data_IF_581856681430
#
_entry.id   IF_581856681430
#
_cell.length_a   1.000
_cell.length_b   1.000
_cell.length_c   1.000
_cell.angle_alpha   90.00
_cell.angle_beta   90.00
_cell.angle_gamma   90.00
#
_symmetry.space_group_name_H-M   'P 1'
#
loop_
_entity.id
_entity.type
_entity.pdbx_description
1 polymer ?
#
# COMPACT_ATOMS: atom_id res chain seq x y z
N UNK A 1 14.43 33.47 7.64
CA UNK A 1 13.44 34.43 6.62
C UNK A 1 14.14 35.08 6.16
N UNK A 2 14.98 34.94 4.68
CA UNK A 2 14.85 35.92 4.12
C UNK A 2 13.71 37.11 3.75
N UNK A 3 13.49 38.13 3.98
CA UNK A 3 12.70 38.90 3.43
C UNK A 3 12.70 39.14 1.62
N UNK A 4 11.43 38.27 0.97
CA UNK A 4 11.26 38.53 -0.57
C UNK A 4 12.10 40.02 -1.18
N UNK A 5 12.32 40.63 -0.86
CA UNK A 5 12.71 42.32 -1.05
C UNK A 5 14.24 42.11 -1.37
N UNK A 6 14.15 42.35 -2.64
CA UNK A 6 15.45 42.88 -3.38
C UNK A 6 15.43 44.45 -3.35
N UNK A 7 16.95 44.23 -2.82
CA UNK A 7 17.58 45.72 -3.15
C UNK A 7 17.73 46.76 -4.55
N UNK A 8 18.18 47.59 -4.74
CA UNK A 8 18.36 48.15 -6.10
C UNK A 8 19.90 47.57 -6.69
N UNK A 9 20.69 47.73 -5.97
CA UNK A 9 21.59 46.87 -5.79
C UNK A 9 22.01 45.92 -6.41
N UNK A 10 21.53 44.84 -5.80
CA UNK A 10 21.05 43.07 -6.09
C UNK A 10 20.36 42.87 -7.07
N UNK A 11 19.28 43.98 -7.63
CA UNK A 11 18.65 43.98 -9.00
C UNK A 11 19.50 43.89 -10.39
N UNK A 12 20.35 45.80 -9.70
CA UNK A 12 21.20 46.30 -10.88
C UNK A 12 22.43 44.82 -11.08
N UNK A 13 22.84 43.97 -10.26
CA UNK A 13 24.37 43.22 -10.17
C UNK A 13 23.72 41.62 -10.53
N UNK A 14 22.14 41.63 -10.43
CA UNK A 14 21.73 40.23 -10.79
C UNK A 14 21.21 40.50 -12.44
N UNK A 15 20.91 41.38 -12.88
CA UNK A 15 21.43 42.14 -14.40
C UNK A 15 22.49 42.25 -14.59
N UNK A 16 23.74 42.67 -14.09
CA UNK A 16 24.54 42.56 -14.85
C UNK A 16 25.23 40.88 -14.94
N UNK A 17 25.21 40.25 -13.74
CA UNK A 17 25.58 38.79 -13.90
C UNK A 17 25.01 37.97 -15.21
N UNK A 18 23.52 38.23 -15.14
CA UNK A 18 22.91 38.03 -16.22
C UNK A 18 23.53 38.00 -17.73
N UNK A 19 23.57 39.45 -18.30
CA UNK A 19 24.16 40.06 -19.10
C UNK A 19 25.64 39.71 -19.73
N UNK A 20 26.49 39.48 -18.44
CA UNK A 20 27.83 38.33 -18.76
C UNK A 20 27.70 37.05 -19.11
N UNK A 21 26.82 36.86 -18.68
CA UNK A 21 26.01 34.97 -19.19
C UNK A 21 26.28 35.41 -20.61
N UNK A 22 24.88 36.44 -21.29
CA UNK A 22 24.45 36.44 -22.43
C UNK A 22 26.15 36.97 -23.19
N UNK A 23 27.01 37.51 -22.80
CA UNK A 23 27.80 38.12 -23.54
C UNK A 23 28.79 36.65 -23.83
N UNK A 24 28.83 35.85 -23.02
CA UNK A 24 29.55 34.34 -23.01
C UNK A 24 29.29 33.65 -24.28
N UNK A 25 27.55 33.53 -24.68
CA UNK A 25 26.95 32.37 -25.47
C UNK A 25 26.72 33.44 -26.64
N UNK A 26 26.64 34.65 -26.29
CA UNK A 26 25.84 35.12 -27.88
C UNK A 26 26.61 35.25 -29.12
N UNK A 27 26.09 34.76 -30.32
CA UNK A 27 26.90 34.82 -31.54
C UNK A 27 26.55 36.05 -32.05
N UNK A 28 27.52 36.35 -33.55
CA UNK A 28 27.54 38.12 -33.87
C UNK A 28 25.98 38.65 -34.05
N UNK A 29 24.91 37.70 -34.79
CA UNK A 29 24.10 37.95 -35.20
C UNK A 29 22.89 38.26 -34.11
N UNK A 30 23.13 38.20 -32.77
CA UNK A 30 22.31 38.48 -31.56
C UNK A 30 22.25 39.98 -30.73
N UNK A 31 21.40 40.26 -30.58
CA UNK A 31 21.57 41.57 -29.46
C UNK A 31 22.62 41.88 -28.88
N UNK A 32 22.90 42.90 -28.57
CA UNK A 32 24.27 43.77 -27.35
C UNK A 32 23.55 43.44 -26.22
N UNK A 33 22.27 43.71 -26.01
CA UNK A 33 21.43 43.38 -24.52
C UNK A 33 20.70 42.35 -24.74
N UNK A 34 20.78 41.34 -23.59
CA UNK A 34 19.75 40.23 -23.63
C UNK A 34 18.96 40.51 -23.39
N UNK A 35 17.59 39.95 -24.04
CA UNK A 35 16.15 40.40 -23.74
C UNK A 35 15.81 39.93 -22.97
N UNK A 36 14.57 40.74 -22.09
CA UNK A 36 14.33 40.82 -21.26
C UNK A 36 13.45 39.51 -21.11
N UNK A 37 12.78 39.10 -20.13
CA UNK A 37 12.07 37.66 -20.40
C UNK A 37 11.39 38.21 -20.82
N UNK A 38 10.26 37.11 -21.38
CA UNK A 38 8.90 37.87 -22.24
C UNK A 38 8.16 38.05 -20.90
N UNK A 39 7.54 39.01 -20.90
CA UNK A 39 6.35 39.52 -19.53
C UNK A 39 5.44 38.40 -19.63
N UNK A 40 5.47 37.16 -18.39
CA UNK A 40 4.40 36.73 -18.25
C UNK A 40 3.10 37.11 -18.37
N UNK A 41 2.37 37.19 -18.88
CA UNK A 41 0.84 37.66 -19.24
C UNK A 41 -0.33 36.77 -18.27
N UNK A 42 -0.10 35.95 -17.85
CA UNK A 42 -0.62 34.84 -16.73
C UNK A 42 -1.15 35.39 -15.37
N UNK A 43 -2.07 35.40 -15.29
CA UNK A 43 -2.02 36.67 -13.63
C UNK A 43 -1.63 35.48 -12.67
N UNK A 44 -1.44 36.51 -11.91
CA UNK A 44 -0.76 35.64 -10.17
C UNK A 44 -1.51 34.64 -9.96
N UNK A 45 -2.97 34.03 -10.07
CA UNK A 45 -3.68 33.32 -9.09
C UNK A 45 -3.45 31.73 -10.34
N UNK A 46 -2.92 32.54 -11.67
CA UNK A 46 -3.01 31.06 -12.44
C UNK A 46 -1.37 30.41 -12.28
N UNK A 47 -0.72 31.28 -11.81
CA UNK A 47 0.60 30.58 -11.35
C UNK A 47 0.96 29.89 -10.39
N UNK A 48 0.40 30.84 -9.29
CA UNK A 48 0.03 30.48 -7.78
C UNK A 48 -1.02 28.70 -7.82
N UNK A 49 -1.70 28.77 -8.68
CA UNK A 49 -2.27 27.35 -8.74
C UNK A 49 -1.49 26.37 -9.49
N UNK A 50 -1.00 26.63 -10.74
CA UNK A 50 -0.12 25.60 -11.21
C UNK A 50 1.27 25.50 -10.28
N UNK A 51 1.80 26.36 -9.25
CA UNK A 51 3.08 25.84 -8.16
C UNK A 51 2.22 24.95 -7.29
N UNK A 52 1.32 25.16 -7.02
CA UNK A 52 0.35 24.67 -6.19
C UNK A 52 0.19 23.05 -6.38
N UNK A 53 -0.59 23.34 -7.58
CA UNK A 53 -1.36 22.08 -8.37
C UNK A 53 0.16 21.20 -8.71
N UNK A 54 1.89 21.21 -9.31
CA UNK A 54 3.05 20.81 -9.00
C UNK A 54 3.30 20.25 -7.67
N UNK A 55 3.36 20.75 -6.72
CA UNK A 55 3.71 20.27 -5.65
C UNK A 55 2.96 19.16 -4.87
N UNK A 56 1.56 19.69 -4.85
CA UNK A 56 0.37 18.64 -4.79
C UNK A 56 0.92 17.07 -5.15
N UNK A 57 0.64 17.27 -6.67
CA UNK A 57 1.25 15.86 -7.28
C UNK A 57 2.64 15.52 -7.16
N UNK A 58 3.57 16.37 -7.21
CA UNK A 58 4.90 15.46 -6.36
C UNK A 58 5.00 14.98 -5.45
N UNK A 59 3.86 15.30 -4.52
CA UNK A 59 3.90 14.79 -2.96
C UNK A 59 2.87 13.61 -2.99
N UNK A 60 1.87 13.40 -3.43
CA UNK A 60 1.38 12.55 -4.31
C UNK A 60 1.94 11.38 -5.09
N UNK A 61 3.14 11.36 -5.71
CA UNK A 61 3.78 10.62 -6.53
C UNK A 61 4.50 9.98 -5.45
N UNK A 62 5.09 10.73 -4.66
CA UNK A 62 6.00 9.97 -3.70
C UNK A 62 5.46 9.88 -2.81
N UNK A 63 4.79 10.38 -2.42
CA UNK A 63 4.00 9.51 -1.18
C UNK A 63 3.35 8.16 -1.66
N UNK A 64 2.61 8.09 -3.31
CA UNK A 64 1.91 6.84 -3.60
C UNK A 64 2.73 5.81 -3.27
N UNK A 65 4.32 5.61 -4.00
CA UNK A 65 5.44 4.77 -4.31
C UNK A 65 5.47 4.56 -2.91
N UNK A 66 5.66 5.33 -1.99
CA UNK A 66 5.75 5.30 -0.59
C UNK A 66 4.86 4.11 0.33
N UNK A 67 3.34 4.33 -0.24
CA UNK A 67 2.21 3.41 0.64
C UNK A 67 1.93 2.42 -0.52
N UNK A 68 2.14 1.88 -1.27
CA UNK A 68 2.01 0.96 -2.39
C UNK A 68 3.54 -0.10 -1.78
N UNK A 69 4.53 0.45 -1.70
CA UNK A 69 6.03 -0.20 -0.74
C UNK A 69 5.52 0.09 0.29
N UNK A 70 4.37 -0.20 1.32
CA UNK A 70 4.55 -0.15 2.67
C UNK A 70 4.45 -1.72 2.85
N UNK A 71 5.41 -2.20 4.00
CA UNK A 71 5.57 -2.90 4.23
C UNK A 71 4.95 -3.37 4.89
N UNK A 72 4.09 -4.81 6.16
CA UNK A 72 3.56 -5.03 6.55
C UNK A 72 3.90 -4.57 8.16
N UNK A 73 3.10 -3.44 8.87
CA UNK A 73 4.14 -3.52 10.46
C UNK A 73 4.12 -4.79 11.20
N UNK A 74 4.43 -4.74 12.00
CA UNK A 74 4.71 -5.85 13.13
C UNK A 74 3.31 -6.15 13.57
N UNK A 75 2.71 -5.42 14.23
CA UNK A 75 1.06 -5.98 14.52
C UNK A 75 -0.15 -6.61 13.24
N UNK A 76 0.24 -5.92 11.75
CA UNK A 76 -0.05 -6.59 10.94
C UNK A 76 0.18 -8.18 10.53
N UNK A 77 1.33 -8.12 10.83
CA UNK A 77 2.01 -9.78 10.70
C UNK A 77 1.78 -10.65 11.92
N UNK A 78 1.86 -10.14 13.19
CA UNK A 78 0.90 -10.42 13.81
C UNK A 78 -0.64 -11.16 14.18
N UNK A 79 -1.43 -10.34 13.35
CA UNK A 79 -2.72 -10.54 13.27
C UNK A 79 -2.88 -11.62 12.06
N UNK A 80 -1.83 -11.47 10.83
CA UNK A 80 -1.88 -12.97 9.92
C UNK A 80 -1.91 -14.00 10.23
N UNK A 81 -0.43 -13.97 11.68
CA UNK A 81 -0.41 -15.71 11.91
C UNK A 81 -1.41 -15.66 13.18
N UNK A 82 -2.39 -14.74 13.87
CA UNK A 82 -3.25 -15.47 14.13
C UNK A 82 -4.14 -15.70 13.82
N UNK A 83 -4.53 -15.48 12.65
CA UNK A 83 -5.76 -15.64 11.61
C UNK A 83 -4.89 -16.92 11.08
N UNK A 84 -4.00 -17.71 10.55
CA UNK A 84 -3.65 -18.60 10.32
C UNK A 84 -3.68 -19.72 11.27
N UNK A 85 -3.28 -19.22 12.12
CA UNK A 85 -2.92 -20.60 13.52
C UNK A 85 -4.72 -20.62 14.24
N UNK A 86 -5.51 -19.80 13.75
CA UNK A 86 -7.03 -19.84 14.22
C UNK A 86 -8.11 -20.83 13.21
N UNK A 87 -7.58 -20.70 11.98
CA UNK A 87 -7.78 -21.59 10.76
C UNK A 87 -7.39 -23.01 10.69
N UNK A 88 -6.20 -23.54 11.23
CA UNK A 88 -5.62 -24.53 11.83
C UNK A 88 -6.45 -25.18 12.47
N UNK A 89 -6.61 -24.43 13.96
CA UNK A 89 -7.02 -24.84 15.28
C UNK A 89 -8.30 -25.41 14.74
N UNK A 90 -9.48 -24.46 13.84
CA UNK A 90 -10.85 -25.24 13.37
C UNK A 90 -10.77 -26.13 12.85
N UNK A 91 -9.51 -26.51 11.78
CA UNK A 91 -9.87 -27.60 11.05
C UNK A 91 -9.83 -28.84 11.91
N UNK A 92 -8.62 -28.82 12.84
CA UNK A 92 -7.92 -29.34 13.72
C UNK A 92 -8.91 -29.96 14.61
N UNK A 93 -9.99 -28.97 14.90
CA UNK A 93 -11.09 -29.23 15.93
C UNK A 93 -12.44 -30.11 15.40
N UNK A 94 -12.58 -29.49 13.84
CA UNK A 94 -13.65 -30.31 12.92
C UNK A 94 -13.20 -31.81 12.77
N UNK A 95 -12.22 -32.09 12.14
CA UNK A 95 -11.37 -33.02 12.04
C UNK A 95 -11.61 -33.91 13.27
N UNK A 96 -10.97 -33.93 14.61
CA UNK A 96 -11.16 -34.48 15.94
C UNK A 96 -12.63 -34.80 16.05
N UNK A 97 -13.86 -33.56 15.89
CA UNK A 97 -14.79 -34.22 15.72
C UNK A 97 -15.58 -35.12 15.23
N UNK A 98 -15.45 -34.92 13.69
CA UNK A 98 -15.14 -35.74 13.09
C UNK A 98 -14.98 -37.28 12.90
N UNK A 99 -13.78 -37.42 13.43
CA UNK A 99 -12.80 -38.74 13.95
C UNK A 99 -14.16 -39.82 15.02
N UNK A 100 -14.11 -38.77 16.49
CA UNK A 100 -14.86 -39.14 17.48
C UNK A 100 -16.44 -39.43 17.29
N UNK A 101 -17.36 -38.77 16.37
CA UNK A 101 -18.46 -39.50 15.86
C UNK A 101 -18.16 -40.76 14.90
N UNK A 102 -17.54 -40.86 13.84
CA UNK A 102 -17.67 -42.02 13.04
C UNK A 102 -16.89 -42.89 14.36
N UNK A 103 -16.01 -42.55 14.97
CA UNK A 103 -15.80 -43.76 16.21
C UNK A 103 -16.96 -44.33 17.10
N UNK A 104 -17.76 -43.40 17.64
CA UNK A 104 -19.00 -43.74 18.47
C UNK A 104 -20.26 -44.53 17.96
N UNK A 105 -20.16 -43.61 16.03
CA UNK A 105 -21.12 -44.65 15.30
C UNK A 105 -20.47 -46.41 15.14
N UNK A 106 -19.51 -46.41 14.94
CA UNK A 106 -18.79 -48.11 14.55
C UNK A 106 -18.94 -48.66 15.46
N UNK A 107 -18.83 -47.89 16.99
CA UNK A 107 -18.85 -48.64 18.16
C UNK A 107 -20.63 -49.23 18.79
N UNK A 108 -21.48 -48.26 18.52
CA UNK A 108 -22.71 -48.60 18.77
C UNK A 108 -23.61 -49.26 17.25
N UNK A 109 -22.78 -49.69 16.00
CA UNK A 109 -22.98 -50.32 15.25
C UNK A 109 -22.57 -52.27 15.99
N UNK A 110 -21.45 -51.85 16.15
CA UNK A 110 -20.72 -53.08 16.55
C UNK A 110 -21.62 -53.79 17.64
N UNK A 111 -21.99 -52.98 18.82
CA UNK A 111 -22.91 -53.06 19.86
C UNK A 111 -24.33 -53.46 19.26
N UNK A 112 -25.04 -53.12 18.34
CA UNK A 112 -26.23 -53.81 17.91
C UNK A 112 -26.05 -54.82 17.40
N UNK A 113 -25.01 -55.22 17.00
CA UNK A 113 -24.35 -56.45 16.10
C UNK A 113 -24.29 -57.43 16.57
N UNK A 114 -23.88 -57.72 17.71
CA UNK A 114 -23.65 -58.09 18.44
C UNK A 114 -24.66 -58.63 19.39
N UNK A 115 -25.60 -57.80 19.81
CA UNK A 115 -26.97 -58.08 20.25
C UNK A 115 -28.58 -58.27 19.27
N UNK A 116 -27.87 -58.34 18.25
CA UNK A 116 -28.40 -59.14 17.01
C UNK A 116 -28.11 -61.08 16.84
N UNK A 117 -26.74 -60.76 17.09
CA UNK A 117 -26.13 -62.24 16.63
C UNK A 117 -26.94 -62.89 17.92
N UNK A 118 -26.76 -62.39 19.35
CA UNK A 118 -27.38 -63.18 20.42
C UNK A 118 -28.85 -63.74 20.57
N UNK A 119 -29.46 -62.24 20.19
CA UNK A 119 -30.79 -62.59 19.65
C UNK A 119 -31.18 -63.91 18.80
N UNK A 120 -30.47 -63.74 17.61
CA UNK A 120 -30.81 -65.27 16.38
C UNK A 120 -29.89 -66.43 17.38
N UNK A 121 -28.94 -65.97 18.00
CA UNK A 121 -28.52 -67.51 18.79
C UNK A 121 -29.16 -68.01 19.82
N UNK A 122 -29.70 -67.17 20.59
CA UNK A 122 -31.12 -67.78 21.39
C UNK A 122 -32.75 -68.04 21.11
N UNK A 123 -32.95 -67.71 19.72
CA UNK A 123 -34.00 -67.92 19.21
C UNK A 123 -33.60 -69.29 18.82
N UNK A 124 -32.60 -69.56 17.59
CA UNK A 124 -32.19 -70.85 17.03
C UNK A 124 -32.32 -72.45 17.72
N UNK A 125 -31.57 -72.04 19.73
CA UNK A 125 -31.51 -72.42 20.24
C UNK A 125 -32.73 -73.09 21.42
N UNK A 126 -33.74 -72.31 21.32
CA UNK A 126 -35.07 -72.61 21.72
C UNK A 126 -35.87 -73.62 20.99
N UNK A 127 -36.08 -73.60 19.57
CA UNK A 127 -36.61 -74.37 18.58
C UNK A 127 -35.62 -75.97 18.42
#
# INVERSE_FOLDING_TARGET
>A
MSSGFVTESEAAEARKRRQEEWEKVRTPDQPLERPEEPYDGRSLFERLKEQKMKKDLEYEEAHKLKNLIRGLDDDEVQFLELVDQNKIDAEKKQIQEERKELQDFRDRVATLQEETADKVFTITHIF
#
